data_IF_540565286647
#
_entry.id   IF_540565286647
#
_cell.length_a   1.000
_cell.length_b   1.000
_cell.length_c   1.000
_cell.angle_alpha   90.00
_cell.angle_beta   90.00
_cell.angle_gamma   90.00
#
_symmetry.space_group_name_H-M   'P 1'
#
loop_
_entity.id
_entity.type
_entity.pdbx_description
1 polymer ?
#
# COMPACT_ATOMS: atom_id res chain seq x y z
N UNK A 1 -13.63 23.55 31.26
CA UNK A 1 -13.25 23.49 29.72
C UNK A 1 -12.08 23.37 29.26
N UNK A 2 -10.89 24.66 29.40
CA UNK A 2 -9.32 24.41 28.89
C UNK A 2 -8.34 23.11 29.19
N UNK A 3 -9.06 22.68 30.79
CA UNK A 3 -8.42 21.52 30.78
C UNK A 3 -8.50 20.01 30.20
N UNK A 4 -9.93 20.26 29.67
CA UNK A 4 -10.51 19.15 28.67
C UNK A 4 -10.24 19.11 27.41
N UNK A 5 -10.34 20.37 26.84
CA UNK A 5 -9.64 20.85 25.54
C UNK A 5 -8.37 20.56 25.51
N UNK A 6 -7.60 20.56 26.17
CA UNK A 6 -5.76 20.16 26.41
C UNK A 6 -5.59 18.75 26.43
N UNK A 7 -6.33 17.75 27.08
CA UNK A 7 -6.44 16.63 27.61
C UNK A 7 -7.07 15.97 25.57
N UNK A 8 -7.75 16.16 25.30
CA UNK A 8 -8.51 16.32 23.85
C UNK A 8 -7.41 15.89 22.77
N UNK A 9 -6.62 17.14 22.89
CA UNK A 9 -5.57 17.20 21.70
C UNK A 9 -4.55 16.53 22.49
N UNK A 10 -3.61 16.22 23.66
CA UNK A 10 -2.92 15.18 23.70
C UNK A 10 -3.32 13.60 22.98
N UNK A 11 -4.70 13.22 23.48
CA UNK A 11 -5.38 12.15 23.33
C UNK A 11 -5.02 12.05 21.64
N UNK A 12 -5.57 13.08 20.69
CA UNK A 12 -5.11 12.71 19.60
C UNK A 12 -3.72 12.80 19.24
N UNK A 13 -2.96 13.64 19.37
CA UNK A 13 -1.73 13.66 19.29
C UNK A 13 -0.87 12.12 19.52
N UNK A 14 -1.25 11.41 20.44
CA UNK A 14 -0.64 10.43 20.96
C UNK A 14 -1.43 9.44 19.80
N UNK A 15 -2.41 9.35 19.75
CA UNK A 15 -3.58 8.53 18.29
C UNK A 15 -2.19 8.42 17.38
N UNK A 16 -2.23 9.87 16.71
CA UNK A 16 -0.94 10.53 15.66
C UNK A 16 0.19 9.55 16.10
N UNK A 17 0.90 9.88 16.81
CA UNK A 17 2.12 8.90 17.19
C UNK A 17 2.35 7.08 17.85
N UNK A 18 1.12 6.68 17.62
CA UNK A 18 0.78 4.88 17.58
C UNK A 18 0.49 4.97 16.06
N UNK A 19 -0.04 5.38 15.11
CA UNK A 19 -0.48 6.04 13.64
C UNK A 19 1.07 5.33 12.77
N UNK A 20 1.70 6.40 13.62
CA UNK A 20 2.80 6.25 13.09
C UNK A 20 3.84 5.23 13.06
N UNK A 21 3.94 4.63 14.53
CA UNK A 21 5.02 3.81 15.06
C UNK A 21 4.46 2.28 14.63
N UNK A 22 3.61 2.09 15.03
CA UNK A 22 2.81 0.76 14.89
C UNK A 22 2.51 0.58 13.81
N UNK A 23 3.16 -1.09 13.48
CA UNK A 23 2.98 -1.67 12.42
C UNK A 23 2.22 -2.15 11.68
N UNK A 24 2.08 -1.41 10.25
CA UNK A 24 1.00 -0.99 9.40
C UNK A 24 0.87 -2.12 8.47
N UNK A 25 2.16 -2.96 7.92
CA UNK A 25 2.21 -4.29 7.54
C UNK A 25 2.74 -5.47 8.37
N UNK A 26 2.56 -6.43 7.31
CA UNK A 26 2.96 -7.70 7.99
C UNK A 26 3.69 -8.78 7.26
N UNK A 27 4.53 -9.33 7.68
CA UNK A 27 5.69 -10.33 6.93
C UNK A 27 4.77 -11.41 6.59
N UNK A 28 3.99 -11.86 7.33
CA UNK A 28 3.33 -12.90 7.15
C UNK A 28 1.55 -13.01 8.16
N UNK A 29 1.19 -13.66 7.79
CA UNK A 29 -0.82 -13.82 8.47
C UNK A 29 -0.96 -12.50 7.56
N UNK A 30 -2.32 -12.01 8.58
CA UNK A 30 -3.72 -10.60 8.40
C UNK A 30 -2.26 -9.44 8.31
N UNK A 31 -2.12 -8.60 7.69
CA UNK A 31 -1.97 -7.36 7.93
C UNK A 31 -2.85 -6.14 8.33
N UNK A 32 -2.39 -5.40 9.60
CA UNK A 32 -3.28 -4.91 10.21
C UNK A 32 -4.29 -4.50 9.82
N UNK A 33 -5.58 -4.88 10.48
CA UNK A 33 -6.58 -4.76 9.98
C UNK A 33 -7.55 -4.65 8.43
N UNK A 34 -6.99 -5.25 8.00
CA UNK A 34 -7.48 -5.85 6.34
C UNK A 34 -8.50 -6.66 6.63
N UNK A 35 -8.93 -7.54 7.41
CA UNK A 35 -9.96 -8.38 7.42
C UNK A 35 -11.08 -7.17 7.70
N UNK A 36 -11.06 -6.42 9.12
CA UNK A 36 -12.15 -5.53 9.44
C UNK A 36 -12.07 -4.00 8.38
N UNK A 37 -11.38 -4.16 7.18
CA UNK A 37 -11.36 -3.64 6.04
C UNK A 37 -12.26 -4.18 4.75
N UNK A 38 -11.91 -5.32 4.31
CA UNK A 38 -12.82 -6.44 3.59
C UNK A 38 -14.31 -5.91 4.58
N UNK A 39 -14.56 -6.07 5.43
CA UNK A 39 -15.64 -6.59 6.65
C UNK A 39 -16.59 -5.40 5.66
N UNK A 40 -15.73 -4.10 6.06
CA UNK A 40 -16.38 -2.65 5.21
C UNK A 40 -16.50 -2.76 3.87
N UNK A 41 -16.01 -3.03 3.32
CA UNK A 41 -15.92 -3.09 1.72
C UNK A 41 -17.22 -3.54 1.26
N UNK A 42 -17.12 -5.00 2.04
CA UNK A 42 -18.34 -6.01 1.59
C UNK A 42 -19.63 -5.70 1.87
N UNK A 43 -19.69 -5.14 2.74
CA UNK A 43 -21.29 -4.23 3.29
C UNK A 43 -21.40 -2.89 2.04
N UNK A 44 -20.44 -2.20 1.81
CA UNK A 44 -20.27 -0.78 1.08
C UNK A 44 -20.42 -1.58 0.03
N UNK A 45 -19.92 -3.07 -0.99
CA UNK A 45 -20.45 -3.10 -2.40
C UNK A 45 -21.94 -3.99 -2.30
N UNK A 46 -22.31 -4.53 -1.39
CA UNK A 46 -23.96 -4.78 -1.07
C UNK A 46 -24.65 -3.70 -1.43
N UNK A 47 -24.20 -2.36 -1.04
CA UNK A 47 -25.02 -1.34 -0.59
C UNK A 47 -24.98 -0.52 -2.44
N UNK A 48 -23.95 -0.73 -3.35
CA UNK A 48 -24.22 -0.40 -4.44
C UNK A 48 -23.65 0.47 -4.68
N UNK A 49 -22.33 0.35 -3.84
CA UNK A 49 -20.69 1.55 -4.10
C UNK A 49 -20.10 0.93 -5.52
N UNK A 50 -20.60 -0.20 -5.89
CA UNK A 50 -19.85 -0.37 -7.63
C UNK A 50 -20.09 0.43 -8.79
N UNK A 51 -21.27 0.68 -7.96
CA UNK A 51 -22.61 1.54 -9.46
C UNK A 51 -22.08 2.92 -9.05
N UNK A 52 -22.03 3.08 -7.79
CA UNK A 52 -21.28 4.62 -7.43
C UNK A 52 -20.13 4.85 -8.17
N UNK A 53 -19.36 3.86 -7.73
CA UNK A 53 -18.04 4.53 -8.25
C UNK A 53 -18.23 4.18 -10.22
N UNK A 54 -18.63 3.15 -10.66
CA UNK A 54 -18.77 3.43 -12.22
C UNK A 54 -18.96 4.88 -12.35
N UNK A 55 -19.69 5.71 -11.74
CA UNK A 55 -20.25 7.24 -11.90
C UNK A 55 -19.03 8.06 -12.21
N UNK A 56 -17.88 7.64 -11.00
CA UNK A 56 -16.96 8.70 -11.10
C UNK A 56 -16.08 8.37 -12.16
N UNK A 57 -15.41 7.15 -12.78
CA UNK A 57 -14.68 6.97 -13.46
C UNK A 57 -15.07 5.51 -14.68
N UNK A 58 -14.55 5.47 -16.02
CA UNK A 58 -14.85 4.17 -16.52
C UNK A 58 -14.73 3.18 -16.09
N UNK A 59 -13.84 2.48 -15.16
CA UNK A 59 -13.83 1.03 -14.41
C UNK A 59 -13.86 1.59 -13.24
N UNK A 60 -14.86 2.10 -12.43
CA UNK A 60 -14.87 2.27 -11.27
C UNK A 60 -15.65 1.25 -10.55
N UNK A 61 -16.65 0.50 -11.51
CA UNK A 61 -17.37 -0.77 -10.75
C UNK A 61 -16.35 -1.76 -10.73
N UNK A 62 -15.52 -2.34 -12.01
CA UNK A 62 -14.82 -2.79 -12.27
C UNK A 62 -13.54 -3.62 -10.87
N UNK A 63 -12.88 -1.97 -10.71
CA UNK A 63 -11.84 -1.77 -9.84
C UNK A 63 -12.62 -1.64 -8.26
N UNK A 64 -13.75 -1.76 -8.13
CA UNK A 64 -14.18 -1.41 -6.88
C UNK A 64 -14.22 -3.25 -6.61
N UNK A 65 -14.45 -4.39 -7.40
CA UNK A 65 -15.00 -5.69 -7.16
C UNK A 65 -14.11 -5.65 -7.19
N UNK A 66 -12.32 -6.42 -8.45
CA UNK A 66 -11.24 -6.50 -8.33
C UNK A 66 -10.38 -6.59 -7.39
N UNK A 67 -10.56 -5.43 -6.84
CA UNK A 67 -9.48 -4.91 -5.81
C UNK A 67 -9.89 -5.69 -4.38
N UNK A 68 -11.44 -6.24 -3.98
CA UNK A 68 -11.83 -5.95 -3.00
C UNK A 68 -11.59 -7.89 -3.47
N UNK A 69 -12.14 -8.50 -4.58
CA UNK A 69 -11.47 -9.93 -4.60
C UNK A 69 -9.82 -10.60 -4.65
N UNK A 70 -9.11 -9.49 -5.31
CA UNK A 70 -7.88 -10.02 -5.06
C UNK A 70 -7.30 -10.01 -3.76
N UNK A 71 -7.64 -8.55 -3.02
CA UNK A 71 -7.56 -8.40 -1.33
C UNK A 71 -7.79 -9.53 -0.61
N UNK A 72 -8.77 -10.35 -0.91
CA UNK A 72 -9.84 -11.75 -0.23
C UNK A 72 -8.62 -13.03 -0.94
N UNK A 73 -8.47 -12.96 -1.94
CA UNK A 73 -7.14 -14.04 -2.71
C UNK A 73 -6.24 -13.93 -1.96
N UNK A 74 -5.63 -12.63 -1.68
CA UNK A 74 -4.29 -12.32 -0.71
C UNK A 74 -4.36 -13.09 0.49
N UNK A 75 -5.48 -12.61 1.17
CA UNK A 75 -5.60 -12.38 2.73
C UNK A 75 -5.95 -14.13 3.04
N UNK A 76 -6.66 -15.02 1.89
CA UNK A 76 -6.45 -16.72 2.12
C UNK A 76 -5.80 -17.54 1.91
N UNK A 77 -4.71 -16.59 0.85
CA UNK A 77 -2.98 -17.77 0.84
C UNK A 77 -2.01 -16.99 2.25
N UNK A 78 -2.36 -16.00 2.70
CA UNK A 78 -1.25 -15.55 4.24
C UNK A 78 -1.90 -16.13 4.93
N UNK A 79 -3.49 -16.40 5.06
CA UNK A 79 -4.26 -17.15 6.43
C UNK A 79 -5.01 -18.57 6.00
N UNK A 80 -4.13 -20.07 5.97
CA UNK A 80 -5.08 -20.74 6.24
C UNK A 80 -6.46 -21.09 6.44
N UNK A 81 -6.64 -20.61 7.66
CA UNK A 81 -7.74 -20.24 8.17
C UNK A 81 -9.04 -19.66 7.24
N UNK A 82 -8.63 -18.63 7.27
CA UNK A 82 -9.86 -18.02 6.08
C UNK A 82 -9.88 -18.31 4.29
N UNK A 83 -9.27 -19.31 4.22
CA UNK A 83 -8.47 -19.76 2.96
C UNK A 83 -10.17 -20.42 1.97
N UNK A 84 -10.93 -20.59 2.62
CA UNK A 84 -12.09 -21.10 2.37
C UNK A 84 -13.53 -19.67 1.98
N UNK A 85 -13.43 -19.04 2.74
CA UNK A 85 -14.29 -17.75 3.08
C UNK A 85 -13.72 -16.46 1.97
N UNK A 86 -12.48 -16.91 2.23
CA UNK A 86 -11.82 -15.88 1.17
C UNK A 86 -12.29 -16.63 -0.18
N UNK A 87 -12.26 -18.03 -0.86
CA UNK A 87 -12.11 -18.28 -1.90
C UNK A 87 -13.80 -18.13 -2.18
N UNK A 88 -14.90 -18.23 -1.71
CA UNK A 88 -16.19 -17.66 -1.30
C UNK A 88 -16.46 -16.54 -1.98
N UNK A 89 -15.97 -15.00 -1.39
CA UNK A 89 -15.84 -13.90 -1.31
C UNK A 89 -15.23 -13.62 -3.11
N UNK A 90 -13.87 -14.13 -3.03
CA UNK A 90 -13.00 -13.55 -4.61
C UNK A 90 -13.95 -14.50 -5.73
N UNK A 91 -14.79 -15.61 -5.24
CA UNK A 91 -15.87 -15.77 -6.45
C UNK A 91 -16.90 -15.08 -6.88
N UNK A 92 -16.91 -14.40 -5.42
CA UNK A 92 -18.17 -13.61 -5.74
C UNK A 92 -18.12 -12.24 -6.69
N UNK A 93 -16.95 -11.52 -6.00
CA UNK A 93 -16.06 -10.88 -6.57
C UNK A 93 -16.12 -11.12 -8.37
N UNK A 94 -15.86 -12.22 -8.90
CA UNK A 94 -14.97 -12.86 -10.17
C UNK A 94 -16.11 -12.96 -10.82
N UNK A 95 -17.86 -13.14 -10.18
CA UNK A 95 -18.96 -13.06 -11.00
C UNK A 95 -19.32 -11.89 -11.26
N UNK A 96 -18.87 -10.61 -10.48
CA UNK A 96 -19.51 -9.02 -10.70
C UNK A 96 -18.83 -8.61 -11.93
N UNK A 97 -17.64 -9.32 -12.36
CA UNK A 97 -16.85 -8.21 -13.07
C UNK A 97 -17.36 -8.89 -14.63
N UNK A 98 -17.61 -10.50 -14.20
CA UNK A 98 -18.18 -10.91 -15.45
C UNK A 98 -19.85 -10.90 -15.39
N UNK A 99 -20.33 -9.84 -14.92
CA UNK A 99 -22.00 -9.07 -15.15
C UNK A 99 -21.91 -8.52 -16.28
N UNK A 100 -23.49 -8.56 -16.79
CA UNK A 100 -23.71 -7.07 -17.72
C UNK A 100 -22.97 -5.57 -17.18
N UNK A 101 -23.30 -5.54 -15.79
CA UNK A 101 -22.94 -4.44 -15.37
C UNK A 101 -20.99 -3.93 -15.23
N UNK A 102 -20.32 -5.66 -14.87
CA UNK A 102 -18.84 -5.68 -15.00
C UNK A 102 -18.29 -5.12 -16.71
N UNK A 103 -19.17 -5.83 -17.38
CA UNK A 103 -18.59 -5.38 -19.09
C UNK A 103 -19.04 -4.23 -20.00
N UNK A 104 -19.97 -3.57 -19.30
CA UNK A 104 -20.92 -2.57 -20.06
C UNK A 104 -19.83 -1.04 -20.37
N UNK A 105 -18.82 -1.03 -19.48
CA UNK A 105 -18.29 0.23 -20.18
C UNK A 105 -17.15 -0.63 -21.27
N UNK A 106 -17.14 -1.67 -21.47
CA UNK A 106 -15.68 -2.23 -22.38
C UNK A 106 -16.42 -2.60 -23.73
N UNK A 107 -15.40 -2.50 -24.98
CA UNK A 107 -15.95 -2.67 -26.11
C UNK A 107 -15.96 -4.26 -26.34
N UNK A 108 -16.72 -5.02 -27.01
CA UNK A 108 -16.94 -6.52 -27.00
C UNK A 108 -16.15 -6.65 -28.57
N UNK A 109 -15.93 -5.62 -29.36
CA UNK A 109 -15.22 -5.37 -30.67
C UNK A 109 -14.08 -5.60 -30.44
N UNK A 110 -13.11 -5.38 -29.40
CA UNK A 110 -11.35 -5.66 -29.34
C UNK A 110 -11.33 -6.70 -29.06
N UNK A 111 -9.92 -7.38 -29.15
CA UNK A 111 -9.07 -8.59 -29.34
C UNK A 111 -8.44 -8.55 -28.33
N UNK A 112 -8.34 -9.18 -27.24
CA UNK A 112 -9.76 -10.14 -27.01
C UNK A 112 -10.74 -9.40 -26.86
N UNK A 113 -11.92 -9.87 -26.97
CA UNK A 113 -13.12 -8.95 -26.17
C UNK A 113 -13.56 -8.38 -24.83
N UNK A 114 -14.00 -7.33 -24.86
CA UNK A 114 -13.79 -6.36 -23.65
C UNK A 114 -12.45 -5.64 -23.49
N UNK A 115 -11.08 -6.15 -24.41
CA UNK A 115 -9.96 -5.75 -24.08
C UNK A 115 -9.00 -6.14 -23.01
N UNK A 116 -7.99 -5.92 -23.11
CA UNK A 116 -7.16 -6.24 -22.37
C UNK A 116 -6.96 -6.36 -21.05
N UNK A 117 -7.39 -4.79 -20.55
CA UNK A 117 -7.66 -4.44 -19.16
C UNK A 117 -9.05 -5.48 -18.78
N UNK A 118 -9.63 -5.08 -18.88
CA UNK A 118 -11.17 -6.43 -18.46
C UNK A 118 -10.68 -7.85 -18.51
N UNK A 119 -9.63 -8.11 -19.71
CA UNK A 119 -9.38 -9.88 -19.67
C UNK A 119 -8.45 -9.85 -18.93
N UNK A 120 -7.29 -8.67 -18.74
CA UNK A 120 -6.41 -9.36 -18.14
C UNK A 120 -6.38 -9.62 -16.58
N UNK A 121 -7.05 -8.81 -15.61
CA UNK A 121 -7.45 -8.10 -14.58
C UNK A 121 -8.58 -9.90 -14.19
N UNK A 122 -9.17 -9.70 -14.99
CA UNK A 122 -10.57 -10.94 -14.33
C UNK A 122 -9.63 -12.18 -14.69
N UNK A 123 -8.60 -12.58 -15.79
CA UNK A 123 -8.27 -13.78 -15.68
C UNK A 123 -7.04 -14.04 -14.46
N UNK A 124 -6.71 -12.92 -14.33
CA UNK A 124 -5.84 -12.63 -12.71
C UNK A 124 -6.80 -13.03 -11.99
N UNK A 125 -7.77 -12.63 -11.42
CA UNK A 125 -8.38 -12.93 -10.31
C UNK A 125 -8.66 -14.21 -10.33
N UNK A 126 -9.20 -15.24 -11.68
CA UNK A 126 -9.59 -16.49 -11.74
C UNK A 126 -8.51 -17.33 -11.72
N UNK A 127 -7.35 -17.16 -11.34
CA UNK A 127 -5.62 -17.74 -11.31
C UNK A 127 -6.03 -17.87 -9.95
N UNK A 128 -6.31 -16.69 -9.35
CA UNK A 128 -6.18 -16.36 -7.35
C UNK A 128 -7.48 -17.54 -7.15
N UNK A 129 -8.39 -17.63 -7.20
CA UNK A 129 -9.58 -18.20 -6.70
C UNK A 129 -8.79 -19.78 -7.37
N UNK A 130 -8.52 -20.39 -8.51
CA UNK A 130 -7.65 -21.61 -8.50
C UNK A 130 -6.61 -21.91 -7.32
N UNK A 131 -5.32 -20.93 -7.08
CA UNK A 131 -4.73 -21.04 -6.22
C UNK A 131 -4.75 -21.01 -4.72
N UNK A 132 -6.05 -20.91 -4.15
CA UNK A 132 -7.14 -21.04 -3.20
C UNK A 132 -6.91 -22.45 -2.93
N UNK A 133 -7.86 -23.33 -4.03
CA UNK A 133 -8.09 -24.57 -3.76
C UNK A 133 -6.87 -24.93 -3.78
N UNK A 134 -6.37 -26.45 -2.99
CA UNK A 134 -6.10 -27.61 -3.27
C UNK A 134 -6.06 -27.97 -4.88
N UNK A 135 -4.79 -28.83 -5.45
CA UNK A 135 -5.14 -29.26 -7.07
C UNK A 135 -5.89 -30.46 -7.11
N UNK A 136 -6.42 -30.88 -6.35
CA UNK A 136 -7.01 -31.86 -6.03
C UNK A 136 -8.69 -31.78 -6.37
N UNK A 137 -8.79 -30.94 -5.04
CA UNK A 137 -10.22 -29.77 -5.03
C UNK A 137 -10.51 -29.25 -6.20
N UNK A 138 -9.85 -28.63 -6.88
CA UNK A 138 -10.19 -27.83 -8.19
C UNK A 138 -11.79 -27.52 -8.94
N UNK A 139 -12.50 -27.25 -8.82
CA UNK A 139 -13.29 -27.31 -9.99
C UNK A 139 -13.20 -27.11 -11.26
N UNK A 140 -13.55 -28.09 -11.82
CA UNK A 140 -13.23 -28.31 -13.45
C UNK A 140 -13.73 -27.93 -14.33
N UNK A 141 -14.77 -27.02 -14.04
CA UNK A 141 -15.50 -25.58 -14.93
C UNK A 141 -14.41 -24.68 -14.73
N UNK A 142 -13.90 -24.42 -13.34
CA UNK A 142 -12.74 -22.76 -13.19
C UNK A 142 -11.61 -23.41 -13.78
N UNK A 143 -10.91 -24.64 -13.70
CA UNK A 143 -9.66 -24.91 -14.18
C UNK A 143 -10.23 -24.52 -16.17
N UNK A 144 -10.88 -24.94 -16.84
CA UNK A 144 -11.46 -24.92 -17.81
C UNK A 144 -11.16 -23.56 -18.24
N UNK A 145 -12.12 -22.70 -17.76
CA UNK A 145 -12.28 -21.22 -17.78
C UNK A 145 -11.29 -20.04 -17.99
N UNK A 146 -10.20 -20.94 -16.71
CA UNK A 146 -8.81 -20.06 -17.03
C UNK A 146 -8.11 -20.36 -17.62
N UNK A 147 -7.94 -22.15 -18.10
CA UNK A 147 -6.88 -22.20 -19.57
C UNK A 147 -7.84 -21.61 -20.81
N UNK A 148 -9.04 -21.91 -21.19
CA UNK A 148 -8.98 -21.24 -21.86
C UNK A 148 -9.20 -19.22 -22.18
N UNK A 149 -9.61 -18.97 -21.46
CA UNK A 149 -8.90 -17.19 -21.49
C UNK A 149 -7.88 -16.79 -21.44
N UNK A 150 -6.44 -17.78 -20.55
CA UNK A 150 -5.94 -17.79 -20.71
C UNK A 150 -4.98 -18.05 -22.08
N UNK A 151 -5.17 -18.78 -23.09
CA UNK A 151 -5.36 -19.48 -24.39
C UNK A 151 -5.88 -18.25 -25.14
N UNK A 152 -6.92 -17.78 -25.30
CA UNK A 152 -7.18 -16.27 -25.42
C UNK A 152 -6.67 -15.18 -25.99
N UNK A 153 -5.87 -14.95 -24.46
CA UNK A 153 -4.80 -13.80 -24.17
C UNK A 153 -4.01 -14.40 -24.45
N UNK A 154 -3.08 -15.17 -24.81
CA UNK A 154 -1.50 -15.59 -25.49
C UNK A 154 -1.57 -15.68 -27.06
N UNK A 155 -2.87 -16.14 -27.91
CA UNK A 155 -3.34 -16.07 -29.23
C UNK A 155 -3.80 -14.75 -29.32
N UNK A 156 -4.25 -13.59 -28.58
CA UNK A 156 -3.84 -11.83 -29.14
C UNK A 156 -3.01 -11.59 -29.02
N UNK A 157 -1.57 -11.70 -27.98
CA UNK A 157 -0.50 -11.17 -27.35
C UNK A 157 0.43 -11.58 -29.06
N UNK A 158 0.41 -13.09 -29.52
CA UNK A 158 1.01 -14.15 -30.42
C UNK A 158 0.79 -13.05 -32.07
N UNK A 159 -0.87 -12.96 -32.13
CA UNK A 159 -1.24 -12.11 -33.24
C UNK A 159 -0.85 -10.84 -33.64
N UNK A 160 -0.12 -9.96 -32.53
CA UNK A 160 -0.31 -8.33 -32.39
C UNK A 160 1.17 -8.11 -32.58
N UNK A 161 1.27 -7.16 -33.41
CA UNK A 161 2.55 -6.60 -33.92
C UNK A 161 3.37 -6.05 -33.05
N UNK A 162 2.73 -5.59 -31.75
CA UNK A 162 3.29 -4.93 -30.20
C UNK A 162 3.01 -5.51 -29.72
N UNK A 163 3.68 -5.46 -28.51
CA UNK A 163 3.74 -5.73 -27.00
C UNK A 163 2.27 -5.33 -26.34
N UNK A 164 1.69 -4.45 -26.57
CA UNK A 164 0.47 -4.12 -26.28
C UNK A 164 -0.93 -3.89 -26.62
N UNK A 165 -1.65 -4.57 -26.11
CA UNK A 165 -2.88 -5.05 -26.70
C UNK A 165 -3.93 -3.89 -26.13
N UNK A 166 -4.74 -3.82 -27.04
CA UNK A 166 -6.02 -2.40 -26.65
C UNK A 166 -7.11 -2.68 -25.29
N UNK A 167 -6.79 -1.93 -24.56
CA UNK A 167 -7.64 -1.94 -23.47
C UNK A 167 -9.22 -1.05 -24.00
N UNK A 168 -8.83 -0.10 -24.41
CA UNK A 168 -10.02 0.72 -25.25
C UNK A 168 -10.51 1.02 -26.83
N UNK A 169 -11.05 0.95 -27.33
CA UNK A 169 -10.92 1.09 -28.81
C UNK A 169 -9.83 2.46 -29.27
N UNK A 170 -8.79 2.06 -29.95
CA UNK A 170 -7.62 2.28 -30.73
C UNK A 170 -6.90 3.40 -29.43
N UNK A 171 -6.97 1.90 -28.41
CA UNK A 171 -5.97 2.53 -26.96
C UNK A 171 -5.67 1.76 -26.44
N UNK A 172 -3.90 1.55 -25.78
CA UNK A 172 -3.25 1.08 -25.48
C UNK A 172 -2.58 1.18 -23.96
N UNK A 173 -2.80 0.93 -23.02
CA UNK A 173 -1.99 1.11 -22.11
C UNK A 173 -1.30 -0.42 -21.27
N UNK A 174 0.39 0.33 -21.47
CA UNK A 174 1.76 -0.99 -21.24
C UNK A 174 1.19 -1.48 -19.76
N UNK A 175 0.53 -0.86 -18.82
CA UNK A 175 -0.11 -1.19 -17.23
C UNK A 175 -0.83 -2.45 -17.73
N UNK A 176 -1.95 -2.13 -18.49
CA UNK A 176 -3.13 -3.56 -18.91
C UNK A 176 -2.38 -4.42 -19.37
N UNK A 177 -2.08 -4.74 -20.55
CA UNK A 177 -0.61 -5.66 -20.47
C UNK A 177 0.30 -6.52 -19.74
N UNK A 178 0.73 -5.66 -19.27
CA UNK A 178 1.61 -6.05 -17.98
C UNK A 178 0.69 -6.68 -16.73
N UNK A 179 -0.59 -7.04 -16.58
CA UNK A 179 -1.62 -7.78 -15.84
C UNK A 179 -2.06 -8.45 -16.74
N UNK A 180 -2.14 -8.68 -17.57
CA UNK A 180 -2.56 -9.99 -18.58
C UNK A 180 -1.76 -10.93 -18.91
N UNK A 181 -0.07 -10.49 -19.49
CA UNK A 181 1.12 -11.56 -18.87
C UNK A 181 1.08 -11.80 -17.97
N UNK A 182 1.04 -11.51 -16.55
CA UNK A 182 1.47 -12.05 -15.08
C UNK A 182 0.37 -12.84 -15.40
N UNK A 183 -0.91 -12.82 -15.61
CA UNK A 183 -2.00 -13.70 -16.02
C UNK A 183 -1.42 -14.86 -16.67
N UNK A 184 -0.77 -15.05 -17.70
CA UNK A 184 -0.34 -16.02 -18.42
C UNK A 184 1.08 -16.72 -17.85
N UNK A 185 1.33 -15.73 -16.86
CA UNK A 185 3.12 -16.90 -15.88
C UNK A 185 2.02 -17.07 -15.04
N UNK A 186 1.06 -17.10 -14.05
CA UNK A 186 0.28 -17.55 -13.39
C UNK A 186 -0.35 -19.13 -14.02
N UNK A 187 -0.82 -19.11 -15.36
CA UNK A 187 -1.23 -20.45 -15.66
C UNK A 187 -0.10 -21.20 -15.79
N UNK A 188 0.69 -20.83 -16.11
CA UNK A 188 2.20 -21.92 -16.31
C UNK A 188 2.19 -22.23 -14.59
N UNK A 189 2.21 -21.47 -14.09
CA UNK A 189 2.53 -22.02 -12.50
C UNK A 189 1.25 -23.06 -11.92
N UNK A 190 0.12 -22.98 -12.16
CA UNK A 190 -1.05 -23.55 -11.33
C UNK A 190 -1.25 -24.38 -12.52
N UNK A 191 -1.26 -24.88 -13.79
CA UNK A 191 -1.23 -25.29 -14.88
C UNK A 191 -0.19 -25.87 -15.75
N UNK A 192 -0.10 -27.22 -16.45
CA UNK A 192 0.98 -27.37 -17.84
C UNK A 192 1.26 -26.36 -18.26
N UNK A 193 2.85 -25.63 -18.14
CA UNK A 193 3.57 -24.68 -18.82
C UNK A 193 3.12 -24.87 -20.57
N UNK A 194 2.81 -23.51 -21.25
CA UNK A 194 2.35 -23.42 -22.28
C UNK A 194 2.61 -22.08 -23.26
N UNK A 195 2.93 -20.98 -21.88
CA UNK A 195 2.94 -19.22 -22.51
C UNK A 195 4.79 -18.48 -22.28
N UNK A 196 5.50 -19.64 -22.06
CA UNK A 196 6.78 -19.17 -21.87
C UNK A 196 7.43 -18.15 -23.71
N UNK A 197 7.02 -18.59 -25.02
CA UNK A 197 6.93 -17.90 -25.63
C UNK A 197 6.79 -16.57 -25.78
N UNK A 198 5.53 -16.70 -25.58
CA UNK A 198 4.66 -15.54 -25.60
C UNK A 198 5.26 -14.32 -24.73
N UNK A 199 5.56 -14.47 -23.80
CA UNK A 199 5.92 -13.92 -22.53
C UNK A 199 7.80 -13.60 -22.60
N UNK A 200 8.43 -14.32 -23.61
CA UNK A 200 9.83 -13.89 -23.75
C UNK A 200 9.59 -12.85 -25.09
N UNK A 201 8.88 -13.05 -26.11
CA UNK A 201 8.33 -12.74 -26.96
C UNK A 201 7.94 -11.02 -26.26
N UNK A 202 6.98 -11.31 -25.45
CA UNK A 202 6.67 -9.64 -25.19
C UNK A 202 7.51 -8.65 -24.12
N UNK A 203 8.31 -9.53 -23.31
CA UNK A 203 9.89 -8.72 -22.53
C UNK A 203 10.28 -8.33 -23.68
N UNK A 204 10.88 -8.82 -25.51
CA UNK A 204 11.81 -8.78 -25.76
C UNK A 204 11.09 -7.41 -27.00
N UNK A 205 9.68 -6.85 -26.93
CA UNK A 205 9.31 -5.97 -27.40
C UNK A 205 9.04 -4.97 -25.99
N UNK A 206 9.04 -5.05 -25.06
CA UNK A 206 8.59 -4.22 -23.96
C UNK A 206 10.07 -3.06 -23.82
N UNK A 207 10.92 -4.32 -23.37
CA UNK A 207 12.63 -3.32 -23.85
C UNK A 207 12.91 -2.78 -24.65
N UNK A 208 12.68 -2.92 -25.93
CA UNK A 208 13.00 -1.70 -27.06
C UNK A 208 12.26 -0.54 -27.09
N UNK A 209 10.41 -0.39 -26.29
CA UNK A 209 9.64 0.24 -26.08
C UNK A 209 9.64 1.25 -24.84
N UNK A 210 10.29 1.46 -24.23
CA UNK A 210 10.49 2.54 -22.90
C UNK A 210 10.48 3.71 -22.92
N UNK A 211 9.80 4.45 -22.23
CA UNK A 211 9.68 5.62 -22.63
C UNK A 211 11.47 6.05 -21.96
N UNK A 212 11.89 7.11 -23.42
CA UNK A 212 13.01 7.16 -23.51
C UNK A 212 13.60 8.54 -22.71
N UNK A 213 13.13 9.25 -21.59
CA UNK A 213 13.23 9.87 -20.63
C UNK A 213 13.25 9.35 -19.89
N UNK A 214 12.85 8.29 -19.18
CA UNK A 214 12.74 7.71 -17.82
C UNK A 214 13.96 6.09 -17.91
N UNK A 215 13.52 5.66 -19.16
CA UNK A 215 13.75 4.08 -19.34
C UNK A 215 12.90 2.95 -18.46
N UNK A 216 11.30 3.39 -18.09
CA UNK A 216 10.64 2.74 -17.43
C UNK A 216 9.67 2.56 -18.60
N UNK A 217 8.47 1.83 -18.44
CA UNK A 217 7.16 1.53 -19.47
C UNK A 217 6.61 2.77 -19.50
N UNK A 218 6.25 3.50 -20.50
CA UNK A 218 5.42 4.78 -20.83
C UNK A 218 3.91 4.45 -20.28
N UNK A 219 3.49 5.37 -20.01
CA UNK A 219 2.05 5.71 -19.74
C UNK A 219 0.53 5.16 -20.65
N UNK A 220 1.54 5.98 -21.78
CA UNK A 220 0.44 5.56 -23.11
C UNK A 220 0.98 5.15 -24.15
N UNK A 221 0.68 4.30 -24.82
CA UNK A 221 1.50 4.25 -25.97
C UNK A 221 0.54 4.20 -27.38
N UNK A 222 1.13 4.67 -28.66
CA UNK A 222 0.19 4.26 -30.27
C UNK A 222 0.02 2.88 -30.39
N UNK A 223 -1.09 2.31 -30.40
CA UNK A 223 -1.54 0.97 -30.50
C UNK A 223 -1.27 0.03 -31.54
N UNK A 224 -0.73 0.81 -32.95
CA UNK A 224 -0.79 -0.04 -33.74
C UNK A 224 0.96 -0.19 -33.72
N UNK A 225 1.95 0.92 -33.37
CA UNK A 225 3.43 0.80 -33.48
C UNK A 225 3.80 0.69 -31.92
N UNK A 226 3.54 0.42 -30.91
CA UNK A 226 3.65 0.32 -29.58
C UNK A 226 4.60 1.53 -29.36
N UNK A 227 4.67 2.43 -29.82
CA UNK A 227 5.55 3.63 -29.77
C UNK A 227 5.09 4.25 -28.49
N UNK A 228 6.07 4.46 -27.46
CA UNK A 228 5.59 5.43 -26.64
C UNK A 228 5.33 7.02 -27.18
N UNK A 229 4.19 7.15 -26.77
CA UNK A 229 3.25 8.48 -26.74
C UNK A 229 3.09 9.26 -25.68
N UNK A 230 3.15 8.84 -24.06
CA UNK A 230 3.23 9.55 -23.37
C UNK A 230 4.60 8.98 -22.35
N UNK A 231 4.56 9.87 -21.40
CA UNK A 231 5.95 9.83 -20.38
C UNK A 231 5.40 8.62 -19.69
N UNK A 232 6.44 7.86 -18.97
CA UNK A 232 5.87 7.07 -17.53
C UNK A 232 5.23 7.75 -17.03
N UNK A 233 4.13 7.25 -16.09
CA UNK A 233 3.18 7.81 -15.01
C UNK A 233 3.22 7.04 -13.88
N UNK A 234 3.23 8.05 -12.24
CA UNK A 234 2.92 7.38 -11.13
C UNK A 234 2.07 6.29 -10.85
N UNK A 235 0.80 6.44 -11.56
CA UNK A 235 -0.43 5.68 -11.59
C UNK A 235 -0.26 4.13 -11.87
N UNK A 236 0.27 4.38 -13.44
CA UNK A 236 0.55 3.19 -14.23
C UNK A 236 1.78 2.07 -13.24
N UNK A 237 3.12 3.04 -13.42
CA UNK A 237 4.18 2.37 -12.75
C UNK A 237 4.00 1.50 -11.19
N UNK A 238 2.80 2.59 -10.56
CA UNK A 238 2.43 1.51 -9.31
C UNK A 238 2.02 0.46 -9.34
N UNK A 239 1.37 0.16 -10.31
CA UNK A 239 0.48 -1.11 -10.87
C UNK A 239 1.55 -2.29 -11.68
N UNK A 240 2.20 -1.53 -12.44
CA UNK A 240 3.22 -2.41 -13.57
C UNK A 240 4.03 -2.68 -12.15
N UNK A 241 4.91 -2.09 -11.39
CA UNK A 241 5.41 -3.15 -10.36
C UNK A 241 4.84 -3.73 -9.42
N UNK A 242 3.28 -3.46 -9.47
CA UNK A 242 2.68 -4.70 -8.71
C UNK A 242 2.46 -6.28 -9.05
N UNK A 243 3.13 -6.10 -10.56
CA UNK A 243 2.88 -7.58 -11.66
C UNK A 243 3.93 -8.13 -12.53
N UNK A 244 4.94 -6.96 -12.52
CA UNK A 244 6.07 -7.26 -13.88
C UNK A 244 7.11 -8.06 -12.89
N UNK A 245 7.03 -8.17 -11.43
CA UNK A 245 7.82 -9.43 -10.59
C UNK A 245 7.65 -10.46 -10.87
N UNK A 246 6.40 -10.64 -11.43
CA UNK A 246 5.20 -11.94 -11.55
C UNK A 246 5.87 -12.58 -13.49
N UNK A 247 6.35 -11.70 -13.90
CA UNK A 247 6.64 -12.05 -15.48
C UNK A 247 7.89 -12.27 -15.40
N UNK A 248 9.16 -11.30 -14.95
CA UNK A 248 10.82 -11.12 -15.15
C UNK A 248 11.32 -10.31 -13.51
N UNK A 249 11.42 -11.17 -12.77
CA UNK A 249 11.87 -10.76 -11.63
C UNK A 249 13.10 -9.76 -11.81
N UNK A 250 14.51 -10.18 -12.21
CA UNK A 250 15.47 -9.17 -12.97
C UNK A 250 14.82 -7.94 -13.48
N UNK A 251 14.01 -8.18 -14.48
CA UNK A 251 13.95 -6.43 -15.13
C UNK A 251 13.04 -5.91 -14.52
N UNK A 252 11.89 -6.48 -13.64
CA UNK A 252 11.31 -5.63 -12.47
C UNK A 252 12.28 -5.21 -11.88
N UNK A 253 13.38 -5.53 -10.76
CA UNK A 253 13.87 -4.67 -10.17
C UNK A 253 14.66 -3.91 -10.66
N UNK A 254 15.31 -3.77 -12.09
CA UNK A 254 15.55 -2.80 -12.85
C UNK A 254 15.18 -1.57 -13.05
N UNK A 255 13.26 -1.93 -13.22
CA UNK A 255 12.45 -0.77 -14.19
C UNK A 255 12.36 -0.57 -12.05
N UNK A 256 12.10 -1.05 -10.87
CA UNK A 256 11.57 -0.48 -9.74
C UNK A 256 12.70 0.32 -9.37
N UNK A 257 14.10 0.27 -9.36
CA UNK A 257 15.03 1.00 -9.10
C UNK A 257 14.48 2.42 -9.58
N UNK A 258 14.54 2.44 -10.55
CA UNK A 258 14.54 3.47 -12.01
C UNK A 258 13.11 4.24 -11.45
N UNK A 259 12.25 3.94 -11.08
CA UNK A 259 10.76 4.42 -10.36
C UNK A 259 11.17 5.24 -8.95
N UNK A 260 11.56 4.30 -8.12
CA UNK A 260 12.15 4.91 -7.29
C UNK A 260 12.42 6.43 -6.79
N UNK A 261 14.21 5.81 -8.11
CA UNK A 261 14.62 6.97 -8.45
C UNK A 261 13.99 8.42 -8.54
N UNK A 262 13.00 8.38 -9.41
CA UNK A 262 12.05 9.51 -10.16
C UNK A 262 11.03 9.73 -10.10
N UNK A 263 9.90 9.07 -9.07
CA UNK A 263 8.82 9.12 -8.65
C UNK A 263 8.75 9.59 -7.33
N UNK A 264 9.68 8.80 -6.73
CA UNK A 264 9.42 8.84 -4.70
C UNK A 264 9.52 10.45 -4.41
N UNK A 265 9.22 10.96 -3.66
CA UNK A 265 9.19 12.23 -3.38
C UNK A 265 8.70 11.90 -1.81
N UNK A 266 9.06 13.46 -1.10
CA UNK A 266 8.78 13.53 0.37
C UNK A 266 8.50 15.24 0.17
N UNK A 267 6.97 15.07 0.28
CA UNK A 267 6.67 16.25 0.45
C UNK A 267 6.14 17.06 1.69
N UNK A 268 7.05 18.28 1.14
CA UNK A 268 7.33 19.22 2.77
C UNK A 268 7.96 18.64 3.60
N UNK A 269 9.00 17.53 3.93
CA UNK A 269 9.68 16.84 4.29
C UNK A 269 8.66 15.51 4.97
N UNK A 270 7.75 15.51 4.74
CA UNK A 270 6.24 15.00 5.80
C UNK A 270 5.96 14.08 4.62
N UNK A 271 6.92 12.57 4.93
CA UNK A 271 6.22 11.62 5.15
C UNK A 271 6.49 11.31 3.70
N UNK A 272 7.10 10.12 3.34
CA UNK A 272 6.83 9.15 1.93
C UNK A 272 5.39 9.51 0.77
N UNK A 273 5.44 9.97 -0.51
CA UNK A 273 4.75 10.10 -1.07
C UNK A 273 5.15 9.65 -2.67
N UNK A 274 4.27 9.44 -3.65
CA UNK A 274 4.68 9.64 -5.44
C UNK A 274 4.22 10.39 -6.11
N UNK A 275 4.94 10.98 -6.83
CA UNK A 275 4.37 11.86 -7.79
C UNK A 275 3.62 11.74 -9.33
N UNK A 276 3.31 12.07 -9.71
CA UNK A 276 2.42 11.60 -10.80
C UNK A 276 2.82 11.32 -11.99
N UNK A 277 4.17 12.62 -12.32
CA UNK A 277 5.22 12.77 -13.03
C UNK A 277 6.57 13.01 -12.37
N UNK A 278 7.28 12.16 -13.37
CA UNK A 278 8.76 11.87 -12.66
C UNK A 278 9.32 13.18 -12.49
N UNK A 279 10.29 13.41 -11.60
CA UNK A 279 11.26 14.12 -11.02
C UNK A 279 11.38 15.37 -12.56
N UNK A 280 11.48 16.55 -11.99
CA UNK A 280 11.22 17.60 -12.97
C UNK A 280 10.68 17.35 -14.28
N UNK A 281 9.40 17.25 -14.02
CA UNK A 281 8.40 17.11 -15.04
C UNK A 281 7.32 17.37 -13.94
N UNK A 282 5.86 18.21 -14.36
CA UNK A 282 4.81 18.19 -13.83
C UNK A 282 4.11 18.42 -14.73
N UNK A 283 2.62 17.96 -14.21
CA UNK A 283 1.81 18.21 -15.39
C UNK A 283 -0.21 17.75 -14.90
N UNK A 284 -0.96 17.78 -15.25
CA UNK A 284 -2.33 17.93 -14.78
C UNK A 284 -2.57 16.56 -14.41
N UNK A 285 -3.26 16.50 -12.99
CA UNK A 285 -4.02 15.18 -12.68
C UNK A 285 -5.19 15.32 -13.84
N UNK A 286 -5.56 13.83 -13.28
CA UNK A 286 -6.77 12.97 -14.01
C UNK A 286 -7.45 12.11 -13.13
N UNK A 287 -8.65 11.54 -14.18
CA UNK A 287 -9.24 10.64 -13.31
C UNK A 287 -8.57 9.80 -12.64
N UNK A 288 -7.31 9.07 -13.22
CA UNK A 288 -6.45 7.71 -12.82
C UNK A 288 -5.28 8.40 -11.12
N UNK A 289 -4.92 9.68 -11.66
CA UNK A 289 -4.24 10.48 -10.62
C UNK A 289 -4.87 11.03 -9.16
N UNK A 290 -6.04 11.24 -9.65
CA UNK A 290 -6.66 12.41 -8.65
C UNK A 290 -6.40 13.91 -8.41
N UNK A 291 -6.31 14.81 -7.66
CA UNK A 291 -6.21 15.93 -7.59
C UNK A 291 -4.24 15.40 -7.23
N UNK A 292 -3.25 16.89 -7.54
CA UNK A 292 -2.20 16.70 -7.45
C UNK A 292 -1.30 17.64 -6.92
N UNK A 293 -1.92 17.09 -5.65
CA UNK A 293 -1.28 18.27 -4.43
C UNK A 293 0.33 18.33 -4.48
N UNK A 294 0.91 19.26 -4.82
CA UNK A 294 2.31 19.25 -4.77
C UNK A 294 3.02 18.23 -5.83
N UNK A 295 1.99 18.38 -6.75
CA UNK A 295 3.00 16.80 -7.75
C UNK A 295 2.07 15.36 -7.51
N UNK A 296 1.94 15.10 -6.02
CA UNK A 296 1.78 14.21 -5.28
C UNK A 296 0.61 13.32 -5.95
N UNK A 297 0.65 11.46 -6.49
CA UNK A 297 -0.62 11.19 -6.89
C UNK A 297 -0.79 10.28 -5.79
N UNK A 298 -1.84 10.07 -4.88
CA UNK A 298 -2.58 9.79 -3.95
C UNK A 298 -3.17 7.99 -4.19
N UNK A 299 -3.29 7.63 -5.43
CA UNK A 299 -3.74 6.62 -5.69
C UNK A 299 -2.37 5.60 -6.29
N UNK A 300 -1.21 6.25 -6.68
CA UNK A 300 0.01 5.70 -7.02
C UNK A 300 0.91 6.05 -5.94
N UNK A 301 0.53 6.62 -4.64
CA UNK A 301 1.36 6.19 -3.28
C UNK A 301 0.58 5.38 -2.67
N UNK A 302 -1.02 4.71 -2.92
CA UNK A 302 -1.31 3.66 -1.88
C UNK A 302 -1.12 2.53 -2.91
N UNK A 303 -0.81 2.53 -3.71
CA UNK A 303 -0.47 1.02 -5.05
C UNK A 303 0.66 1.20 -4.45
N UNK A 304 1.84 2.18 -4.91
CA UNK A 304 3.23 1.91 -4.32
C UNK A 304 3.28 0.91 -2.93
N UNK A 305 2.67 1.10 -1.98
CA UNK A 305 2.48 -0.17 -1.05
C UNK A 305 2.76 -1.23 -1.30
N UNK A 306 1.85 -1.55 -2.15
CA UNK A 306 1.78 -3.04 -2.61
C UNK A 306 3.05 -3.02 -3.50
N UNK A 307 3.67 -2.46 -4.35
CA UNK A 307 4.55 -2.52 -5.42
C UNK A 307 5.94 -2.99 -4.35
N UNK A 308 6.35 -2.37 -3.20
CA UNK A 308 7.19 -1.73 -2.31
C UNK A 308 6.90 -3.56 -1.44
N UNK A 309 6.20 -4.42 -1.27
CA UNK A 309 6.14 -5.30 -1.06
C UNK A 309 6.76 -6.34 -1.75
N UNK A 310 6.42 -6.08 -3.31
CA UNK A 310 6.42 -6.95 -4.26
C UNK A 310 7.86 -7.09 -4.54
N UNK A 311 8.63 -5.93 -4.41
CA UNK A 311 10.04 -5.73 -4.30
C UNK A 311 10.89 -6.77 -3.49
N UNK A 312 10.17 -6.57 -1.87
CA UNK A 312 10.76 -6.64 -0.48
C UNK A 312 11.49 -5.42 -0.06
N UNK A 313 10.63 -4.21 -0.28
CA UNK A 313 11.54 -2.87 0.21
C UNK A 313 10.37 -2.83 1.61
N UNK A 314 10.54 -3.40 2.54
CA UNK A 314 9.78 -3.62 3.49
C UNK A 314 9.63 -2.47 4.13
N UNK A 315 11.01 -1.41 4.20
CA UNK A 315 11.06 0.21 5.17
C UNK A 315 9.83 1.03 4.19
N UNK A 316 10.16 1.13 2.86
CA UNK A 316 9.29 1.73 1.82
C UNK A 316 7.70 1.14 2.22
N UNK A 317 7.62 0.04 2.21
CA UNK A 317 6.50 -0.10 2.61
C UNK A 317 5.77 0.03 3.77
N UNK A 318 6.55 -0.13 4.55
CA UNK A 318 6.15 -0.16 6.19
C UNK A 318 5.90 1.65 6.19
N UNK A 319 6.35 2.49 5.78
CA UNK A 319 6.40 4.09 5.85
C UNK A 319 5.38 4.51 5.19
N UNK A 320 4.91 3.86 3.91
CA UNK A 320 3.81 4.32 3.27
C UNK A 320 2.64 4.12 4.03
N UNK A 321 2.19 3.02 4.50
CA UNK A 321 1.59 2.36 4.83
C UNK A 321 1.11 2.93 6.60
N UNK A 322 2.32 3.31 7.46
CA UNK A 322 2.45 4.16 8.22
C UNK A 322 1.77 5.73 8.13
N UNK A 323 2.02 5.86 7.18
CA UNK A 323 1.76 7.50 6.41
C UNK A 323 0.70 7.47 6.13
N UNK A 324 -0.17 6.02 5.57
CA UNK A 324 -1.43 6.36 5.35
C UNK A 324 -2.41 6.04 6.50
N UNK A 325 -2.08 5.24 7.70
CA UNK A 325 -2.54 4.92 8.68
C UNK A 325 -2.38 6.45 9.48
N UNK A 326 -1.62 7.53 9.42
CA UNK A 326 -1.74 8.24 10.21
C UNK A 326 -2.22 9.98 9.16
N UNK A 327 -2.21 9.71 7.96
CA UNK A 327 -2.54 10.98 6.74
C UNK A 327 -4.02 10.33 6.98
N UNK A 328 -4.49 8.87 6.67
CA UNK A 328 -6.53 8.64 5.96
C UNK A 328 -6.86 8.77 7.08
N UNK A 329 -6.18 9.15 8.23
CA UNK A 329 -7.23 9.04 9.62
C UNK A 329 -8.52 7.96 10.25
N UNK A 330 -8.29 6.45 9.86
CA UNK A 330 -9.14 5.62 9.88
C UNK A 330 -9.88 5.68 11.26
N UNK A 331 -11.19 5.15 10.76
CA UNK A 331 -12.42 5.23 11.78
C UNK A 331 -12.15 3.67 12.16
N UNK A 332 -12.14 2.61 12.97
CA UNK A 332 -11.88 1.61 13.41
C UNK A 332 -12.96 1.28 14.52
N UNK A 333 -13.63 0.34 14.32
CA UNK A 333 -14.47 -0.31 15.70
C UNK A 333 -13.95 -2.16 15.57
N UNK A 334 -14.63 -2.55 16.34
CA UNK A 334 -14.36 -3.91 16.66
C UNK A 334 -14.65 -4.71 15.22
N UNK A 335 -15.44 -4.22 14.41
CA UNK A 335 -16.31 -4.61 13.33
C UNK A 335 -15.52 -4.98 11.66
N UNK A 336 -15.56 -3.68 11.63
CA UNK A 336 -15.11 -2.76 10.70
C UNK A 336 -14.15 -1.66 10.42
N UNK A 337 -13.07 -1.34 9.69
CA UNK A 337 -12.66 -0.55 9.27
C UNK A 337 -12.31 0.31 7.94
N UNK A 338 -12.74 2.12 8.52
CA UNK A 338 -12.78 2.89 6.95
C UNK A 338 -11.86 3.85 6.86
N UNK A 339 -11.46 4.45 6.03
CA UNK A 339 -10.68 5.67 5.89
C UNK A 339 -11.66 6.67 4.88
N UNK A 340 -11.54 7.85 5.19
CA UNK A 340 -12.06 8.99 5.16
C UNK A 340 -13.74 9.20 5.44
N UNK A 341 -13.73 8.49 6.55
CA UNK A 341 -15.06 8.48 7.03
C UNK A 341 -16.18 7.36 6.53
N UNK A 342 -15.46 6.46 5.34
CA UNK A 342 -16.07 5.73 4.94
C UNK A 342 -16.72 6.38 3.45
N UNK A 343 -16.32 7.58 2.91
CA UNK A 343 -16.68 8.12 2.10
C UNK A 343 -16.54 7.95 0.55
N UNK A 344 -15.67 7.20 0.40
CA UNK A 344 -14.62 6.96 -1.31
C UNK A 344 -13.86 5.10 -0.56
N UNK A 345 -15.13 4.43 -1.06
CA UNK A 345 -14.85 3.11 -0.42
C UNK A 345 -13.66 2.33 -1.58
N UNK A 346 -13.94 2.93 -2.72
CA UNK A 346 -12.88 2.70 -3.87
C UNK A 346 -10.94 3.20 -3.37
N UNK A 347 -10.98 3.23 -2.34
CA UNK A 347 -9.85 4.12 -1.76
C UNK A 347 -9.69 2.88 -1.04
N UNK A 348 -10.46 2.78 -0.23
CA UNK A 348 -10.15 1.51 1.41
C UNK A 348 -9.92 0.31 0.07
N UNK A 349 -10.38 -0.04 -1.45
CA UNK A 349 -10.16 -1.40 -1.63
C UNK A 349 -8.95 -1.67 -2.79
N UNK A 350 -8.10 0.04 -2.40
CA UNK A 350 -6.66 -0.07 -3.25
C UNK A 350 -5.88 -0.28 -2.14
N UNK A 351 -6.07 0.28 -0.90
CA UNK A 351 -5.61 0.39 0.05
C UNK A 351 -5.59 -1.01 0.83
N UNK A 352 -6.48 -1.72 0.98
CA UNK A 352 -6.47 -3.08 1.13
C UNK A 352 -6.10 -3.98 0.35
N UNK A 353 -5.89 -4.10 -0.87
CA UNK A 353 -5.28 -4.45 -1.59
C UNK A 353 -3.65 -4.22 -1.76
N UNK A 354 -3.08 -3.25 -1.81
CA UNK A 354 -1.73 -2.83 -1.31
C UNK A 354 -0.88 -3.27 -0.44
N UNK A 355 -1.45 -3.52 0.84
CA UNK A 355 -1.49 -4.06 1.86
C UNK A 355 -1.18 -5.75 2.16
N UNK A 356 -2.02 -6.40 1.30
CA UNK A 356 -2.22 -7.45 1.64
C UNK A 356 -1.12 -8.19 0.49
N UNK A 357 -0.65 -7.33 -0.06
CA UNK A 357 0.19 -7.59 -1.39
C UNK A 357 1.19 -8.59 -1.02
N UNK A 358 1.41 -9.93 -2.21
CA UNK A 358 2.52 -11.18 -1.84
C UNK A 358 2.81 -11.61 -3.25
N UNK A 359 3.85 -12.48 -3.42
CA UNK A 359 3.92 -13.42 -4.54
C UNK A 359 3.03 -14.37 -5.07
N UNK A 360 3.01 -14.34 -6.64
CA UNK A 360 1.55 -15.42 -6.29
C UNK A 360 2.23 -16.58 -7.43
N UNK A 361 3.28 -15.98 -8.28
CA UNK A 361 4.41 -16.83 -8.91
C UNK A 361 5.27 -16.71 -8.36
N UNK A 362 6.02 -18.09 -7.73
CA UNK A 362 7.48 -18.41 -7.66
C UNK A 362 9.14 -17.87 -7.83
N UNK A 363 9.21 -17.01 -7.49
CA UNK A 363 10.57 -16.17 -7.86
C UNK A 363 11.79 -17.15 -7.13
N UNK A 364 12.12 -17.94 -8.06
CA UNK A 364 13.15 -19.19 -7.85
C UNK A 364 14.83 -17.93 -8.04
N UNK A 365 14.73 -16.90 -8.67
CA UNK A 365 15.78 -15.68 -8.39
C UNK A 365 16.11 -14.90 -7.39
N UNK A 366 17.26 -15.26 -7.17
CA UNK A 366 18.17 -14.38 -5.09
C UNK A 366 18.86 -13.34 -6.13
N UNK A 367 17.85 -12.06 -5.05
CA UNK A 367 18.41 -10.70 -5.68
C UNK A 367 19.04 -10.10 -4.33
N UNK A 368 19.75 -9.18 -4.80
CA UNK A 368 20.27 -8.58 -3.68
C UNK A 368 19.48 -7.63 -2.52
N UNK A 369 19.35 -7.64 -1.52
CA UNK A 369 18.49 -6.74 -0.59
C UNK A 369 18.71 -5.10 -1.00
N UNK A 370 17.45 -4.56 -1.10
CA UNK A 370 17.21 -3.71 -1.29
C UNK A 370 17.92 -2.27 -0.72
N UNK A 371 18.64 -1.37 -1.06
CA UNK A 371 18.84 -0.51 -0.26
C UNK A 371 17.56 0.35 0.30
N UNK A 372 17.11 1.47 1.37
CA UNK A 372 15.99 2.25 2.12
C UNK A 372 15.88 3.02 0.84
N UNK A 373 15.20 3.03 0.61
CA UNK A 373 14.24 3.77 -0.60
C UNK A 373 13.93 5.36 0.51
N UNK A 374 14.10 5.24 1.88
CA UNK A 374 13.18 5.99 2.85
C UNK A 374 14.18 6.53 3.53
N UNK A 375 14.57 7.51 3.96
CA UNK A 375 15.45 8.10 5.49
C UNK A 375 15.14 7.06 6.63
N UNK A 376 16.14 6.19 7.51
CA UNK A 376 15.27 6.21 8.83
C UNK A 376 14.85 7.19 9.56
N UNK A 377 14.81 8.18 10.01
CA UNK A 377 14.43 9.62 10.71
C UNK A 377 13.16 10.28 10.02
N UNK A 378 12.82 9.51 8.52
CA UNK A 378 11.34 10.04 8.14
C UNK A 378 10.03 10.62 9.00
N UNK A 379 9.63 9.78 9.82
CA UNK A 379 9.27 10.35 11.29
C UNK A 379 9.12 11.11 12.35
N UNK A 380 10.56 11.47 11.97
CA UNK A 380 11.10 12.94 13.06
C UNK A 380 10.30 13.91 13.08
N UNK A 381 10.28 14.95 11.79
CA UNK A 381 9.38 16.02 11.97
C UNK A 381 8.12 16.03 11.95
N UNK A 382 7.19 15.33 11.71
CA UNK A 382 5.76 14.47 12.01
C UNK A 382 5.55 14.16 13.68
N UNK A 383 6.55 13.07 13.87
CA UNK A 383 6.42 12.86 15.65
C UNK A 383 6.67 14.10 16.92
N UNK A 384 7.98 14.55 16.33
CA UNK A 384 8.05 16.31 16.64
C UNK A 384 7.02 17.35 16.99
N UNK A 385 6.29 17.34 15.74
CA UNK A 385 5.19 17.77 15.37
C UNK A 385 3.92 17.60 16.68
N UNK A 386 3.97 16.29 16.83
CA UNK A 386 2.87 15.59 17.39
C UNK A 386 2.90 15.97 19.06
N UNK A 387 4.02 15.74 19.22
CA UNK A 387 5.00 15.87 20.63
C UNK A 387 4.60 17.36 20.91
N UNK A 388 4.84 18.17 20.20
CA UNK A 388 4.78 19.78 20.81
C UNK A 388 3.46 19.93 20.66
N UNK A 389 2.49 19.54 19.54
CA UNK A 389 0.54 19.37 19.95
C UNK A 389 0.04 19.09 21.00
N UNK A 390 0.65 18.17 21.79
CA UNK A 390 0.49 16.89 22.81
C UNK A 390 0.32 17.71 23.92
N UNK A 391 2.12 18.78 24.25
CA UNK A 391 2.46 18.95 25.39
C UNK A 391 2.13 20.76 25.20
N UNK A 392 2.14 21.09 24.12
CA UNK A 392 2.02 22.61 24.22
C UNK A 392 0.63 23.39 25.05
N UNK A 393 -0.43 22.73 25.31
CA UNK A 393 -1.95 23.20 25.87
C UNK A 393 -1.41 22.99 27.90
N UNK A 394 -0.40 22.67 28.22
CA UNK A 394 -0.03 21.74 29.44
C UNK A 394 1.07 22.84 29.60
N UNK A 395 1.74 23.65 29.04
CA UNK A 395 3.15 24.60 29.29
C UNK A 395 2.85 25.17 30.28
N UNK A 396 1.23 26.00 30.40
CA UNK A 396 0.87 27.26 31.19
C UNK A 396 0.81 26.36 33.03
N UNK A 397 0.24 25.20 33.12
CA UNK A 397 0.20 24.22 34.10
C UNK A 397 1.40 24.24 34.76
N UNK A 398 2.56 23.77 33.80
CA UNK A 398 3.71 23.22 33.83
C UNK A 398 4.56 24.67 34.70
N UNK A 399 4.84 25.67 33.94
CA UNK A 399 5.46 26.75 34.08
C UNK A 399 4.79 27.30 35.93
N UNK A 400 3.78 27.50 35.74
CA UNK A 400 2.74 27.91 37.06
C UNK A 400 3.35 26.73 38.50
N UNK A 401 3.05 25.63 38.35
CA UNK A 401 3.91 24.23 39.27
C UNK A 401 5.62 24.66 39.24
N UNK A 402 6.36 25.32 38.39
CA UNK A 402 8.37 25.27 38.55
C UNK A 402 8.11 26.72 39.28
N UNK A 403 7.31 27.70 38.78
CA UNK A 403 7.28 28.97 40.05
C UNK A 403 7.31 28.53 41.41
N UNK A 404 5.71 28.17 41.28
CA UNK A 404 5.53 27.88 43.06
C UNK A 404 6.48 26.86 43.78
N UNK A 405 7.17 26.25 43.00
CA UNK A 405 8.02 25.17 43.50
C UNK A 405 9.36 25.92 43.90
N UNK A 406 9.48 27.09 42.89
CA UNK A 406 10.88 28.05 43.51
C UNK A 406 10.58 28.52 44.20
N UNK A 407 9.45 29.37 44.80
CA UNK A 407 8.86 30.07 45.66
C UNK A 407 8.72 29.36 46.84
N UNK A 408 8.35 28.17 47.01
CA UNK A 408 7.92 27.68 48.07
C UNK A 408 9.52 26.73 48.47
N UNK A 409 10.47 26.68 48.14
CA UNK A 409 11.98 26.52 48.28
C UNK A 409 12.90 27.02 49.01
N UNK A 410 11.78 28.51 49.56
CA UNK A 410 12.99 29.63 50.07
C UNK A 410 12.56 29.50 50.91
N UNK A 411 11.52 29.02 51.61
CA UNK A 411 11.07 29.86 53.65
C UNK A 411 11.41 28.17 54.11
N UNK A 412 12.02 27.21 54.13
CA UNK A 412 13.05 25.82 54.89
C UNK A 412 14.47 26.38 55.38
N UNK A 413 14.89 27.73 56.17
CA UNK A 413 15.87 27.87 56.35
C UNK A 413 16.37 29.09 57.00
N UNK A 414 16.03 29.66 58.21
CA UNK A 414 15.98 30.65 59.19
C UNK A 414 15.23 30.73 60.69
N UNK A 415 15.16 29.12 61.24
CA UNK A 415 14.72 29.31 62.75
C UNK A 415 16.15 28.61 63.54
N UNK A 416 16.38 29.64 64.55
CA UNK A 416 17.46 29.78 65.27
C UNK A 416 16.98 29.65 66.09
N UNK A 417 17.16 28.70 67.26
CA UNK A 417 16.46 28.61 68.40
C UNK A 417 17.43 29.34 69.31
N UNK A 418 17.36 29.94 70.61
CA UNK A 418 18.28 30.66 71.42
C UNK A 418 18.28 29.41 72.33
N UNK A 419 20.15 29.25 72.85
CA UNK A 419 20.35 28.79 73.78
C UNK A 419 20.74 29.41 75.21
N UNK A 420 20.37 29.21 76.26
CA UNK A 420 20.81 30.12 77.57
C UNK A 420 21.54 28.31 78.66
N UNK A 421 22.74 29.16 78.51
CA UNK A 421 23.22 28.28 80.21
C UNK A 421 23.10 27.08 80.29
N UNK A 422 24.57 26.24 80.62
CA UNK A 422 25.00 25.38 81.28
C UNK A 422 25.81 24.02 81.47
N UNK A 423 26.87 24.35 81.59
CA UNK A 423 28.01 23.07 82.51
C UNK A 423 28.01 21.97 81.53
N UNK A 424 29.20 21.96 81.31
CA UNK A 424 30.31 20.96 81.06
C UNK A 424 30.75 20.05 82.27
N UNK A 425 31.26 19.25 82.45
CA UNK A 425 32.33 17.96 81.08
C UNK A 425 31.62 16.16 80.77
N UNK A 426 32.48 16.36 80.41
CA UNK A 426 33.71 14.93 80.34
C UNK A 426 33.70 13.76 79.42
N UNK A 427 34.37 13.16 78.50
CA UNK A 427 35.25 12.32 78.63
C UNK A 427 34.26 11.23 77.20
N UNK A 428 35.18 10.85 76.56
CA UNK A 428 35.93 10.70 75.89
C UNK A 428 36.22 9.88 74.66
N UNK A 429 37.45 9.73 73.47
CA UNK A 429 37.98 8.72 72.78
C UNK A 429 37.03 8.08 72.00
N UNK A 430 37.28 7.91 70.21
CA UNK A 430 38.55 7.42 69.82
C UNK A 430 37.90 6.75 68.52
N UNK A 431 38.58 7.30 67.29
CA UNK A 431 38.50 6.67 66.16
C UNK A 431 39.00 4.94 65.61
N UNK A 432 38.98 4.96 64.33
CA UNK A 432 38.15 4.50 62.93
C UNK A 432 38.08 3.40 62.85
N UNK A 433 37.49 2.93 61.83
CA UNK A 433 37.48 2.04 60.55
C UNK A 433 36.33 1.42 59.80
N UNK A 434 36.72 1.35 58.24
CA UNK A 434 35.26 1.73 57.27
C UNK A 434 35.34 0.16 56.94
N UNK A 435 34.62 -0.03 55.32
CA UNK A 435 34.58 -1.05 54.31
C UNK A 435 33.65 -2.12 54.59
N UNK A 436 32.68 -2.66 53.68
CA UNK A 436 32.33 -2.93 52.58
C UNK A 436 30.74 -3.10 52.01
N UNK A 437 31.08 -3.40 50.42
CA UNK A 437 30.04 -3.41 49.91
C UNK A 437 29.84 -5.12 49.66
N UNK A 438 27.84 -5.34 49.20
CA UNK A 438 27.66 -6.21 48.12
C UNK A 438 26.82 -7.53 49.07
N UNK A 439 25.92 -8.06 48.60
CA UNK A 439 25.52 -8.14 46.88
C UNK A 439 24.74 -7.65 45.87
#
# INVERSE_FOLDING_TARGET
MARVAAALLSLAALVGVVRLVAPATAAGGEPPGVARQLAFLRAALDDGTGEDAQALFPEGYFFAHVLYGLARVELGMREPARREESAREARWALARLESPAGVAPFSPELTPPYGVFHQGWTNWLRGGVLALAPTERRDPAEVRRFAEASAALGAAFDASATPYLAAYPQQAWPVDSTVAVASLRLHDTLLPPRFRGTVDRWLDGVRQRLDPRTGLLPHRVDPVTGAPAEVARGTSQSIVHRFLPEIDPIFARQQYLAFRDRFLATPLGLGPAVREYPAGLDGPGDVDSGPLLLGVSLSATVVTLGAAQRHGDHRLAAALANYGEFAGLPVQTPWTKRYALGAMPIGDAFLAWAKTARPWVPDTTSQPTLSSGVPFWWRLPLLSLLVAVGVAPWLPVLLLRRHRRRTGSSSAGGGVPAVVGGGLPATAAGPPAPVRPLP
#
